data_IF_096555492775
#
_entry.id   IF_096555492775
#
_cell.length_a   1.000
_cell.length_b   1.000
_cell.length_c   1.000
_cell.angle_alpha   90.00
_cell.angle_beta   90.00
_cell.angle_gamma   90.00
#
_symmetry.space_group_name_H-M   'P 1'
#
loop_
_entity.id
_entity.type
_entity.pdbx_description
1 polymer ?
#
# COMPACT_ATOMS: atom_id res chain seq x y z
N UNK A 1 -19.54 -13.92 9.97
CA UNK A 1 -19.39 -12.99 8.65
C UNK A 1 -17.96 -13.26 8.36
N UNK A 2 -18.09 -13.80 6.92
CA UNK A 2 -16.49 -13.74 6.37
C UNK A 2 -16.46 -12.25 5.75
N UNK A 3 -15.61 -11.12 6.35
CA UNK A 3 -15.51 -10.28 5.40
C UNK A 3 -14.53 -10.61 4.11
N UNK A 4 -14.67 -11.11 3.18
CA UNK A 4 -14.11 -11.44 2.12
C UNK A 4 -13.67 -9.92 1.07
N UNK A 5 -12.36 -10.12 1.57
CA UNK A 5 -11.60 -8.51 0.76
C UNK A 5 -11.32 -9.37 -0.31
N UNK A 6 -12.23 -9.40 -1.74
CA UNK A 6 -11.25 -10.32 -2.44
C UNK A 6 -10.86 -9.53 -3.18
N UNK A 7 -9.38 -10.26 -3.31
CA UNK A 7 -8.07 -9.37 -4.13
C UNK A 7 -7.88 -8.57 -3.37
N UNK A 8 -7.06 -9.01 -2.37
CA UNK A 8 -6.44 -7.60 -1.54
C UNK A 8 -4.89 -8.53 -0.63
N UNK A 9 -5.22 -9.76 -0.35
CA UNK A 9 -4.57 -10.64 0.41
C UNK A 9 -4.00 -9.89 1.69
N UNK A 10 -5.31 -9.18 2.12
CA UNK A 10 -5.67 -8.85 3.68
C UNK A 10 -4.78 -9.47 4.51
N UNK A 11 -5.50 -10.96 4.76
CA UNK A 11 -4.92 -11.95 5.93
C UNK A 11 -2.89 -11.99 5.45
N UNK A 12 -2.83 -11.53 4.53
CA UNK A 12 -1.01 -11.60 4.59
C UNK A 12 -0.43 -10.13 5.70
N UNK A 13 -1.36 -8.78 5.31
CA UNK A 13 -1.03 -7.81 6.33
C UNK A 13 -1.45 -8.33 7.81
N UNK A 14 -2.45 -8.63 7.66
CA UNK A 14 -2.85 -8.97 9.56
C UNK A 14 -2.03 -10.23 10.05
N UNK A 15 -1.64 -11.03 9.32
CA UNK A 15 -0.91 -12.06 9.68
C UNK A 15 0.80 -11.64 9.90
N UNK A 16 1.03 -10.63 8.85
CA UNK A 16 2.30 -9.84 9.59
C UNK A 16 2.25 -8.78 10.33
N UNK A 17 0.98 -8.17 10.60
CA UNK A 17 1.13 -6.97 12.08
C UNK A 17 1.33 -8.18 13.04
N UNK A 18 0.29 -9.48 13.69
CA UNK A 18 0.27 -10.14 14.62
C UNK A 18 1.03 -11.16 14.98
N UNK A 19 2.10 -11.35 13.95
CA UNK A 19 2.95 -12.21 14.48
C UNK A 19 4.67 -11.72 14.52
N UNK A 20 4.50 -10.19 14.43
CA UNK A 20 5.68 -9.50 14.60
C UNK A 20 5.62 -9.46 16.30
N UNK A 21 4.63 -9.64 16.90
CA UNK A 21 4.56 -9.80 18.30
C UNK A 21 5.24 -11.42 18.96
N UNK A 22 5.89 -12.09 18.14
CA UNK A 22 5.86 -13.24 18.64
C UNK A 22 7.69 -13.27 18.60
N UNK A 23 8.25 -12.27 17.61
CA UNK A 23 10.05 -12.25 17.62
C UNK A 23 10.23 -10.67 18.03
N UNK A 24 9.96 -9.98 18.76
CA UNK A 24 10.12 -8.69 19.91
C UNK A 24 10.66 -9.56 21.22
N UNK A 25 11.63 -9.48 21.44
CA UNK A 25 12.68 -9.98 22.48
C UNK A 25 12.52 -8.40 23.33
N UNK A 26 11.39 -8.18 24.27
CA UNK A 26 11.22 -7.86 25.13
C UNK A 26 12.32 -7.16 26.30
N UNK A 27 12.81 -6.08 26.42
CA UNK A 27 13.45 -5.80 27.61
C UNK A 27 12.42 -5.05 28.42
N UNK A 28 11.97 -6.70 29.42
CA UNK A 28 11.42 -5.99 30.71
C UNK A 28 9.92 -6.36 30.74
N UNK A 29 9.12 -7.02 31.71
CA UNK A 29 7.67 -7.03 31.81
C UNK A 29 7.32 -6.06 31.47
N UNK A 30 6.49 -5.91 30.41
CA UNK A 30 4.83 -5.12 29.91
C UNK A 30 4.01 -5.48 30.90
N UNK A 31 3.07 -4.20 30.92
CA UNK A 31 2.22 -4.31 31.73
C UNK A 31 0.80 -5.12 30.59
N UNK A 32 -0.27 -5.78 30.72
CA UNK A 32 -1.35 -6.23 30.08
C UNK A 32 -1.47 -4.76 29.26
N UNK A 33 -1.72 -3.92 30.07
CA UNK A 33 -2.58 -2.39 29.40
C UNK A 33 -1.89 -1.98 28.11
N UNK A 34 -0.37 -1.76 28.56
CA UNK A 34 0.74 -1.50 27.21
C UNK A 34 0.47 -2.60 26.20
N UNK A 35 0.68 -3.71 26.32
CA UNK A 35 0.25 -4.60 25.02
C UNK A 35 -0.95 -4.40 24.57
N UNK A 36 -1.99 -4.02 24.98
CA UNK A 36 -3.40 -3.90 24.87
C UNK A 36 -3.47 -2.85 23.88
N UNK A 37 -2.64 -1.52 24.67
CA UNK A 37 -2.88 0.15 23.88
C UNK A 37 -1.92 -0.45 22.70
N UNK A 38 -0.88 -0.75 22.48
CA UNK A 38 -0.24 -1.54 21.26
C UNK A 38 -0.53 -2.20 20.12
N UNK A 39 -1.52 -3.34 20.76
CA UNK A 39 -1.69 -3.93 19.58
C UNK A 39 -3.20 -3.50 19.27
N UNK A 40 -4.07 -2.64 19.49
CA UNK A 40 -5.06 -1.76 19.68
C UNK A 40 -4.72 -0.67 18.26
N UNK A 41 -3.34 0.06 18.41
CA UNK A 41 -2.81 1.10 17.42
C UNK A 41 -1.99 0.28 16.35
N UNK A 42 -1.95 -0.84 16.29
CA UNK A 42 -1.48 -1.74 15.35
C UNK A 42 -2.23 -1.83 14.21
N UNK A 43 -3.31 -2.52 15.03
CA UNK A 43 -4.74 -2.81 14.34
C UNK A 43 -5.95 -1.99 13.59
N UNK A 44 -5.76 -0.90 14.45
CA UNK A 44 -5.93 0.96 13.99
C UNK A 44 -5.76 0.76 12.72
N UNK A 45 -4.03 1.29 12.59
CA UNK A 45 -3.52 1.72 11.51
C UNK A 45 -3.88 0.57 9.91
N UNK A 46 -3.75 -0.64 10.58
CA UNK A 46 -3.77 -1.65 9.74
C UNK A 46 -5.37 -1.45 8.64
N UNK A 47 -6.36 -1.41 9.79
CA UNK A 47 -7.55 -0.90 9.54
C UNK A 47 -7.90 0.18 8.42
N UNK A 48 -6.82 1.18 9.18
CA UNK A 48 -7.04 2.51 8.04
C UNK A 48 -6.82 2.17 6.40
N UNK A 49 -5.40 1.61 6.54
CA UNK A 49 -4.94 1.49 5.30
C UNK A 49 -5.75 0.04 4.89
N UNK A 50 -6.57 -0.61 5.16
CA UNK A 50 -7.50 -1.43 4.72
C UNK A 50 -8.73 -0.72 4.06
N UNK A 51 -9.25 -0.02 4.36
CA UNK A 51 -10.29 0.97 4.29
C UNK A 51 -9.82 1.86 3.09
N UNK A 52 -8.97 2.85 3.17
CA UNK A 52 -8.36 3.49 2.07
C UNK A 52 -7.84 2.88 0.78
N UNK A 53 -7.65 1.23 0.85
CA UNK A 53 -7.12 0.53 -0.30
C UNK A 53 -8.60 0.39 -0.80
N UNK A 54 -9.87 0.22 -0.16
CA UNK A 54 -11.36 -0.25 -0.44
C UNK A 54 -11.35 1.22 -0.83
N UNK A 55 -11.66 1.95 -0.63
CA UNK A 55 -12.01 3.52 -1.14
C UNK A 55 -11.51 3.60 -2.21
N UNK A 56 -10.21 3.78 -2.64
CA UNK A 56 -9.31 3.93 -3.79
C UNK A 56 -9.75 3.26 -4.87
N UNK A 57 -10.15 1.77 -4.84
CA UNK A 57 -10.79 0.65 -6.00
C UNK A 57 -12.54 0.75 -6.00
N UNK A 58 -13.17 1.59 -4.95
CA UNK A 58 -14.35 1.69 -5.51
C UNK A 58 -14.62 3.51 -6.61
N UNK A 59 -13.50 4.14 -5.96
CA UNK A 59 -13.70 5.37 -6.52
C UNK A 59 -12.66 6.00 -7.75
N UNK A 60 -11.09 4.74 -8.10
CA UNK A 60 -10.59 4.74 -9.16
C UNK A 60 -10.75 3.69 -10.21
N UNK A 61 -11.74 3.45 -10.88
CA UNK A 61 -11.48 2.68 -12.38
C UNK A 61 -10.29 2.18 -12.89
N UNK A 62 -9.33 3.36 -12.61
CA UNK A 62 -8.23 2.84 -13.37
C UNK A 62 -7.28 1.66 -12.57
N UNK A 63 -7.98 1.84 -11.28
CA UNK A 63 -6.85 1.19 -10.09
C UNK A 63 -7.57 -0.48 -10.27
N UNK A 64 -6.70 -1.65 -11.38
CA UNK A 64 -6.74 -2.55 -11.49
C UNK A 64 -6.60 -3.92 -10.99
N UNK A 65 -5.57 -3.75 -9.59
CA UNK A 65 -5.38 -4.67 -8.50
C UNK A 65 -4.62 -4.00 -7.55
N UNK A 66 -4.89 -4.56 -6.30
CA UNK A 66 -4.61 -4.24 -4.95
C UNK A 66 -3.97 -5.44 -4.86
N UNK A 67 -3.01 -5.69 -3.86
CA UNK A 67 -2.47 -6.51 -2.89
C UNK A 67 -1.47 -6.50 -1.77
N UNK A 68 -1.53 -6.96 -1.03
CA UNK A 68 -0.57 -7.30 0.36
C UNK A 68 0.28 -8.36 0.02
N UNK A 69 1.73 -8.36 -0.02
CA UNK A 69 2.87 -9.43 0.03
C UNK A 69 4.03 -9.01 0.81
N UNK A 70 4.42 -10.16 1.61
CA UNK A 70 5.21 -9.89 2.67
C UNK A 70 6.53 -11.18 1.98
N UNK A 71 7.34 -10.52 1.20
CA UNK A 71 8.66 -11.10 1.30
C UNK A 71 9.37 -11.84 1.93
N UNK A 72 9.34 -11.66 3.25
CA UNK A 72 10.25 -12.18 4.56
C UNK A 72 9.45 -11.70 5.88
N UNK A 73 9.91 -11.75 7.06
CA UNK A 73 8.97 -11.63 8.10
C UNK A 73 9.10 -10.51 8.68
N UNK A 74 10.35 -9.75 8.37
CA UNK A 74 10.31 -7.97 8.28
C UNK A 74 9.70 -6.70 7.42
N UNK A 75 9.17 -7.78 6.12
CA UNK A 75 9.02 -6.80 5.40
C UNK A 75 7.76 -7.15 4.76
N UNK A 76 6.39 -6.07 4.66
CA UNK A 76 5.19 -6.17 4.00
C UNK A 76 5.34 -4.70 3.04
N UNK A 77 5.01 -5.37 2.15
CA UNK A 77 4.45 -4.63 0.76
C UNK A 77 3.14 -4.46 0.38
N UNK A 78 2.22 -3.41 -0.24
CA UNK A 78 1.24 -2.81 -0.44
C UNK A 78 1.40 -2.84 -2.40
N UNK A 79 1.08 -3.52 -3.07
CA UNK A 79 1.28 -3.79 -4.49
C UNK A 79 -0.21 -2.80 -4.74
N UNK A 80 0.25 -1.74 -5.66
CA UNK A 80 -1.26 -1.21 -6.66
C UNK A 80 -0.97 -0.99 -8.03
N UNK A 81 -2.24 -1.66 -9.02
CA UNK A 81 -1.69 -1.52 -10.30
C UNK A 81 -2.85 -1.25 -10.90
N UNK A 82 -2.44 0.34 -12.01
CA UNK A 82 -3.09 1.07 -12.60
C UNK A 82 -2.84 1.09 -14.09
N UNK A 83 -4.33 0.87 -14.94
CA UNK A 83 -4.42 0.83 -16.35
C UNK A 83 -4.48 2.54 -16.32
N UNK A 84 -3.49 2.25 -18.32
CA UNK A 84 -3.83 3.59 -19.29
C UNK A 84 -4.93 3.01 -20.04
N UNK A 85 -6.25 3.26 -19.61
CA UNK A 85 -7.34 2.73 -20.83
C UNK A 85 -7.02 3.37 -21.86
N UNK A 86 -5.80 4.16 -22.94
CA UNK A 86 -5.87 4.63 -23.53
C UNK A 86 -4.78 3.71 -24.41
N UNK A 87 -3.84 3.83 -23.82
CA UNK A 87 -2.56 2.82 -24.37
C UNK A 87 -2.97 1.50 -24.07
N UNK A 88 -3.50 0.73 -23.20
CA UNK A 88 -3.19 0.32 -22.29
C UNK A 88 -2.48 -0.34 -21.66
N UNK A 89 -1.69 0.40 -21.35
CA UNK A 89 -0.68 0.32 -20.65
C UNK A 89 -0.56 0.09 -18.88
N UNK A 90 0.03 -0.13 -18.34
CA UNK A 90 -0.35 -0.63 -16.79
C UNK A 90 1.16 0.13 -16.07
N UNK A 91 0.97 0.82 -15.13
CA UNK A 91 1.70 1.07 -13.81
C UNK A 91 1.45 0.02 -12.91
N UNK A 92 2.35 -0.35 -12.45
CA UNK A 92 2.41 -1.06 -10.72
C UNK A 92 3.55 -0.38 -9.60
N UNK A 93 2.91 0.18 -8.66
CA UNK A 93 3.26 0.67 -7.61
C UNK A 93 3.57 -0.08 -6.29
N UNK A 94 4.67 -0.20 -5.70
CA UNK A 94 5.13 -0.89 -4.46
C UNK A 94 5.11 -0.18 -3.27
N UNK A 95 4.38 -0.10 -2.39
CA UNK A 95 4.64 0.54 -0.99
C UNK A 95 5.04 -0.44 0.20
N UNK A 96 6.20 0.17 1.05
CA UNK A 96 6.84 -0.40 2.19
C UNK A 96 5.71 -0.32 2.83
N UNK A 97 4.81 -0.87 3.38
CA UNK A 97 3.94 -1.18 4.66
C UNK A 97 4.48 -1.52 5.90
N UNK A 98 5.83 -1.92 6.29
CA UNK A 98 6.41 -2.67 6.97
C UNK A 98 6.25 -1.61 8.48
N UNK A 99 5.87 -0.18 8.07
CA UNK A 99 5.67 0.88 9.16
C UNK A 99 4.52 0.35 9.90
N UNK A 100 3.06 -1.04 9.62
CA UNK A 100 2.19 -1.21 10.19
C UNK A 100 3.08 -1.80 11.85
N UNK A 101 3.85 -2.93 11.90
CA UNK A 101 4.43 -3.41 12.16
C UNK A 101 4.78 -2.95 13.90
N UNK A 102 4.81 -1.24 13.25
CA UNK A 102 5.45 -0.34 14.51
C UNK A 102 4.14 0.48 14.89
N UNK A 103 2.87 0.85 14.28
CA UNK A 103 1.57 1.70 14.68
C UNK A 103 1.61 2.93 14.82
N UNK A 104 3.07 3.31 13.61
CA UNK A 104 3.59 4.21 13.20
C UNK A 104 2.78 5.25 11.61
N UNK A 105 2.19 4.37 11.04
CA UNK A 105 1.20 5.09 9.90
C UNK A 105 0.29 6.25 10.14
N UNK A 106 0.33 7.09 9.38
CA UNK A 106 0.74 7.59 8.06
C UNK A 106 2.12 8.37 8.00
N UNK A 107 3.04 8.36 8.92
CA UNK A 107 4.05 9.01 9.01
C UNK A 107 5.19 8.40 7.89
N UNK A 108 5.46 6.95 8.33
CA UNK A 108 6.95 6.52 7.92
C UNK A 108 6.53 5.22 6.20
N UNK A 109 5.26 5.75 5.68
CA UNK A 109 4.69 4.93 4.37
C UNK A 109 5.82 5.54 3.44
N UNK A 110 6.92 4.30 2.68
CA UNK A 110 7.73 4.61 1.67
C UNK A 110 7.74 3.90 0.14
N UNK A 111 7.09 4.99 -0.90
CA UNK A 111 6.95 3.95 -2.27
C UNK A 111 8.51 3.29 -2.28
N UNK A 112 8.17 2.25 -2.40
CA UNK A 112 9.30 1.21 -2.38
C UNK A 112 9.70 1.34 -4.08
N UNK A 113 8.86 0.90 -4.81
CA UNK A 113 9.46 0.24 -6.10
C UNK A 113 8.23 0.80 -7.38
N UNK A 114 8.68 1.45 -8.48
CA UNK A 114 8.04 1.89 -9.42
C UNK A 114 8.18 1.09 -10.84
N UNK A 115 7.54 -0.15 -11.43
CA UNK A 115 8.01 -0.63 -12.19
C UNK A 115 6.98 -0.97 -13.32
N UNK A 116 6.96 -1.59 -14.01
CA UNK A 116 6.03 -2.36 -15.36
C UNK A 116 5.91 -3.90 -14.74
N UNK A 117 4.69 -4.09 -14.55
CA UNK A 117 4.36 -5.57 -14.12
C UNK A 117 5.40 -6.44 -15.45
N UNK A 118 5.52 -7.65 -14.78
CA UNK A 118 6.96 -8.19 -15.46
C UNK A 118 6.34 -9.34 -16.60
N UNK A 119 5.25 -9.58 -16.57
CA UNK A 119 4.23 -10.17 -17.83
C UNK A 119 4.30 -10.15 -19.20
N UNK A 120 4.92 -10.68 -20.38
CA UNK A 120 5.17 -10.67 -21.34
C UNK A 120 4.24 -10.08 -22.30
N UNK A 121 4.32 -9.26 -23.08
CA UNK A 121 3.42 -8.54 -24.26
C UNK A 121 2.41 -7.73 -23.40
N UNK A 122 2.70 -6.71 -22.34
CA UNK A 122 2.38 -5.97 -21.72
C UNK A 122 2.69 -4.24 -22.34
N UNK A 123 2.42 -3.30 -23.02
CA UNK A 123 2.79 -1.94 -23.40
C UNK A 123 3.63 -1.42 -22.26
N UNK A 124 5.24 -1.48 -22.51
CA UNK A 124 5.77 -0.49 -21.39
C UNK A 124 5.75 1.14 -21.20
N UNK A 125 5.32 1.21 -20.81
CA UNK A 125 4.91 2.92 -20.14
C UNK A 125 6.35 3.88 -20.41
N UNK A 126 6.26 5.00 -21.11
CA UNK A 126 7.32 5.59 -21.53
C UNK A 126 8.01 6.15 -20.34
N UNK A 127 9.20 6.08 -19.95
CA UNK A 127 10.26 6.82 -18.52
C UNK A 127 10.05 8.20 -18.03
N UNK A 128 9.30 9.05 -18.80
CA UNK A 128 8.77 10.41 -19.09
C UNK A 128 7.52 10.20 -17.76
N UNK A 129 6.28 9.35 -18.59
CA UNK A 129 5.74 9.13 -17.24
C UNK A 129 6.03 8.50 -16.02
N UNK A 130 6.99 7.27 -15.64
CA UNK A 130 7.31 7.03 -14.95
C UNK A 130 7.94 8.19 -13.82
N UNK A 131 8.64 8.94 -14.15
CA UNK A 131 9.58 10.24 -13.79
C UNK A 131 8.26 11.07 -13.21
N UNK A 132 7.19 11.25 -13.78
CA UNK A 132 6.26 12.17 -13.47
C UNK A 132 5.34 11.71 -12.27
N UNK A 133 4.74 10.68 -12.27
CA UNK A 133 4.48 9.44 -11.63
C UNK A 133 5.08 9.80 -10.01
N UNK A 134 6.36 9.65 -10.01
CA UNK A 134 7.54 9.71 -9.21
C UNK A 134 7.19 10.85 -8.41
N UNK A 135 7.77 11.94 -9.07
CA UNK A 135 7.80 13.40 -8.92
C UNK A 135 6.35 13.71 -7.99
N UNK A 136 5.39 13.30 -8.78
CA UNK A 136 3.77 13.37 -8.23
C UNK A 136 3.64 13.26 -7.18
N UNK A 137 4.08 11.89 -6.73
CA UNK A 137 4.22 11.08 -5.04
C UNK A 137 4.79 11.50 -4.30
N UNK A 138 5.87 11.97 -5.01
CA UNK A 138 7.30 12.60 -3.52
C UNK A 138 6.78 14.05 -3.15
N UNK A 139 5.93 14.88 -3.85
CA UNK A 139 4.73 15.82 -3.46
C UNK A 139 4.33 15.77 -3.05
N UNK A 140 3.42 14.87 -2.16
CA UNK A 140 2.48 14.42 -1.42
C UNK A 140 2.98 14.39 -0.27
N UNK A 141 2.39 15.77 0.97
CA UNK A 141 2.84 15.61 2.40
C UNK A 141 2.24 14.68 3.16
N UNK A 142 2.75 13.97 4.39
CA UNK A 142 2.52 12.83 5.24
C UNK A 142 0.91 13.14 5.80
N UNK A 143 0.42 12.35 6.08
CA UNK A 143 -1.15 12.69 6.63
C UNK A 143 -1.55 11.83 7.09
N UNK A 144 -2.88 11.57 6.93
CA UNK A 144 -4.42 10.96 6.80
C UNK A 144 -4.77 10.38 5.33
N UNK A 145 -5.20 9.49 5.24
CA UNK A 145 -5.58 9.16 3.81
C UNK A 145 -4.47 9.28 2.97
N UNK A 146 -3.36 8.16 3.08
CA UNK A 146 -1.95 8.95 2.31
C UNK A 146 -2.74 7.65 0.94
N UNK A 147 -3.04 6.40 1.34
CA UNK A 147 -3.03 5.55 0.37
C UNK A 147 -3.92 6.10 -0.77
N UNK A 148 -4.70 6.48 -0.31
CA UNK A 148 -5.78 7.14 -1.18
C UNK A 148 -5.78 8.16 -1.65
N UNK A 149 -4.60 9.60 -1.01
CA UNK A 149 -4.66 10.45 -2.18
C UNK A 149 -3.19 10.16 -2.70
N UNK A 150 -2.84 9.10 -2.21
CA UNK A 150 -1.75 8.60 -3.61
C UNK A 150 -2.05 8.14 -4.30
N UNK A 151 -3.24 7.34 -4.69
CA UNK A 151 -3.61 6.76 -5.55
C UNK A 151 -4.14 7.59 -6.54
N UNK A 152 -5.42 8.24 -5.75
CA UNK A 152 -5.70 10.01 -6.79
C UNK A 152 -4.55 10.21 -7.43
N UNK A 153 -3.76 10.80 -7.16
CA UNK A 153 -2.29 11.36 -7.81
C UNK A 153 -1.65 10.86 -8.99
N UNK A 154 -1.56 9.44 -8.51
CA UNK A 154 -1.12 8.20 -9.94
C UNK A 154 -2.15 8.42 -10.63
N UNK A 155 -3.68 7.93 -10.33
CA UNK A 155 -4.60 7.77 -11.47
C UNK A 155 -4.42 9.05 -12.34
N UNK A 156 -4.63 10.49 -11.46
CA UNK A 156 -4.50 11.93 -12.23
C UNK A 156 -3.41 12.41 -13.23
N UNK A 157 -2.09 11.72 -12.73
CA UNK A 157 -0.64 11.63 -13.73
C UNK A 157 -1.03 11.03 -15.00
N UNK A 158 -2.12 9.69 -14.71
CA UNK A 158 -2.02 8.77 -15.75
C UNK A 158 -2.87 9.24 -17.00
N UNK A 159 -4.04 9.76 -16.49
CA UNK A 159 -4.91 10.31 -17.44
C UNK A 159 -4.78 11.65 -18.18
N UNK A 160 -3.59 12.46 -17.62
CA UNK A 160 -3.56 13.69 -18.07
C UNK A 160 -2.16 13.43 -19.10
N UNK A 161 -1.57 12.39 -18.33
CA UNK A 161 -0.35 11.96 -19.48
C UNK A 161 -1.02 11.37 -20.85
N UNK A 162 -1.59 11.07 -20.86
CA UNK A 162 -2.56 10.43 -22.26
C UNK A 162 -4.03 11.19 -22.71
N UNK A 163 -3.96 12.47 -22.22
CA UNK A 163 -5.11 13.44 -22.28
C UNK A 163 -4.41 14.42 -24.03
#
# INVERSE_FOLDING_TARGET
MKYNFPSMDASTAFAFVLNADTTRKYIGPRSLTQETQITSSILGNLLDVVEEVQLARVELQNLTQTSFHSPSVEQLDLQLCFIDFKSGGKVMLTLDMSCLNRGVYPLEMIPSQLEAPADVSQKLLSQPLLAEIRAAVHSLRVGYLRIIRLCRCVSHVIEAWSG
#
